data_IF_614121921556
#
_entry.id   IF_614121921556
#
_cell.length_a   1.000
_cell.length_b   1.000
_cell.length_c   1.000
_cell.angle_alpha   90.00
_cell.angle_beta   90.00
_cell.angle_gamma   90.00
#
_symmetry.space_group_name_H-M   'P 1'
#
loop_
_entity.id
_entity.type
_entity.pdbx_description
1 polymer ?
#
# COMPACT_ATOMS: atom_id res chain seq x y z
N UNK A 1 -22.30 -38.33 -33.73
CA UNK A 1 -23.48 -37.15 -34.70
C UNK A 1 -24.29 -37.01 -33.42
N UNK A 2 -24.86 -35.89 -32.79
CA UNK A 2 -24.66 -35.34 -31.52
C UNK A 2 -26.22 -34.66 -32.41
N UNK A 3 -27.62 -35.05 -31.06
CA UNK A 3 -29.07 -34.74 -31.41
C UNK A 3 -28.75 -33.75 -30.51
N UNK A 4 -29.91 -32.59 -31.14
CA UNK A 4 -30.47 -31.16 -30.32
C UNK A 4 -31.64 -31.49 -29.42
N UNK A 5 -31.38 -31.06 -28.37
CA UNK A 5 -32.98 -31.21 -27.31
C UNK A 5 -33.89 -30.54 -27.75
N UNK A 6 -33.45 -29.37 -28.15
CA UNK A 6 -34.75 -28.72 -28.37
C UNK A 6 -35.77 -29.06 -29.49
N UNK A 7 -35.26 -30.03 -30.90
CA UNK A 7 -35.94 -30.02 -31.92
C UNK A 7 -35.30 -31.91 -32.28
N UNK A 8 -34.68 -32.13 -31.32
CA UNK A 8 -33.98 -33.60 -32.18
C UNK A 8 -33.43 -33.40 -32.95
N UNK A 9 -33.39 -33.30 -33.85
CA UNK A 9 -32.84 -33.01 -35.48
C UNK A 9 -30.98 -33.41 -34.75
N UNK A 10 -30.62 -34.69 -35.44
CA UNK A 10 -28.68 -35.36 -35.28
C UNK A 10 -28.03 -33.74 -36.54
N UNK A 11 -27.01 -33.22 -36.02
CA UNK A 11 -26.23 -33.03 -36.04
C UNK A 11 -24.66 -33.12 -36.17
N UNK A 12 -23.58 -32.42 -36.86
CA UNK A 12 -22.46 -32.97 -36.96
C UNK A 12 -21.86 -32.53 -35.42
N UNK A 13 -20.89 -33.95 -34.97
CA UNK A 13 -20.22 -33.32 -34.10
C UNK A 13 -19.72 -32.23 -33.04
N UNK A 14 -19.13 -31.79 -34.28
CA UNK A 14 -18.12 -30.32 -34.16
C UNK A 14 -19.23 -29.02 -34.33
N UNK A 15 -20.86 -29.41 -34.45
CA UNK A 15 -21.62 -28.55 -34.65
C UNK A 15 -21.69 -27.47 -33.80
N UNK A 16 -21.80 -26.33 -33.88
CA UNK A 16 -21.70 -25.12 -32.90
C UNK A 16 -23.17 -24.83 -32.15
N UNK A 17 -24.20 -24.69 -33.33
CA UNK A 17 -25.71 -24.67 -33.27
C UNK A 17 -26.56 -25.72 -33.97
N UNK A 18 -28.05 -25.76 -33.59
CA UNK A 18 -28.43 -26.58 -34.87
C UNK A 18 -28.87 -26.42 -36.05
N UNK A 19 -28.67 -26.70 -36.99
CA UNK A 19 -28.19 -26.02 -38.42
C UNK A 19 -30.20 -25.96 -38.23
N UNK A 20 -31.10 -26.66 -37.97
CA UNK A 20 -32.53 -26.70 -37.92
C UNK A 20 -33.21 -25.59 -36.84
N UNK A 21 -33.02 -25.29 -35.66
CA UNK A 21 -33.35 -24.54 -34.79
C UNK A 21 -32.90 -23.46 -34.13
N UNK A 22 -31.33 -23.37 -34.76
CA UNK A 22 -30.74 -22.43 -34.58
C UNK A 22 -29.87 -22.62 -32.46
N UNK A 23 -30.64 -23.38 -31.89
CA UNK A 23 -30.39 -23.80 -30.06
C UNK A 23 -28.91 -23.90 -30.75
N UNK A 24 -28.25 -23.45 -29.56
CA UNK A 24 -26.62 -23.66 -28.94
C UNK A 24 -26.57 -24.99 -28.26
N UNK A 25 -25.46 -25.62 -28.04
CA UNK A 25 -25.00 -26.87 -27.28
C UNK A 25 -24.80 -26.42 -26.56
N UNK A 26 -25.16 -27.35 -25.60
CA UNK A 26 -25.05 -26.75 -23.90
C UNK A 26 -22.99 -26.35 -23.33
N UNK A 27 -22.37 -27.09 -23.82
CA UNK A 27 -20.67 -26.66 -23.68
C UNK A 27 -20.32 -25.33 -24.46
N UNK A 28 -20.68 -24.96 -25.30
CA UNK A 28 -20.59 -23.58 -25.21
C UNK A 28 -21.47 -22.56 -25.43
N UNK A 29 -22.89 -22.63 -25.15
CA UNK A 29 -23.24 -22.19 -24.23
C UNK A 29 -23.12 -21.38 -22.85
N UNK A 30 -21.65 -22.33 -21.98
CA UNK A 30 -21.54 -22.49 -20.83
C UNK A 30 -19.89 -21.76 -21.41
N UNK A 31 -19.36 -22.17 -22.20
CA UNK A 31 -18.27 -21.58 -22.19
C UNK A 31 -18.97 -19.88 -22.97
N UNK A 32 -19.77 -20.05 -23.67
CA UNK A 32 -20.01 -18.12 -23.86
C UNK A 32 -20.21 -17.76 -22.40
N UNK A 33 -21.41 -18.49 -21.66
CA UNK A 33 -22.01 -17.58 -20.60
C UNK A 33 -20.72 -17.26 -19.69
N UNK A 34 -19.79 -18.28 -19.67
CA UNK A 34 -18.61 -17.52 -18.73
C UNK A 34 -18.04 -16.28 -19.48
N UNK A 35 -18.23 -16.11 -20.99
CA UNK A 35 -17.25 -15.21 -20.92
C UNK A 35 -17.84 -13.95 -20.99
N UNK A 36 -19.70 -14.11 -20.91
CA UNK A 36 -19.93 -12.89 -20.93
C UNK A 36 -20.35 -12.34 -19.41
N UNK A 37 -20.02 -12.92 -18.69
CA UNK A 37 -19.69 -12.77 -17.02
C UNK A 37 -18.67 -11.96 -16.87
N UNK A 38 -17.38 -12.22 -17.34
CA UNK A 38 -16.17 -11.81 -17.17
C UNK A 38 -15.83 -10.47 -18.14
N UNK A 39 -16.76 -9.79 -18.77
CA UNK A 39 -17.05 -8.70 -19.86
C UNK A 39 -18.04 -7.36 -19.32
N UNK A 40 -18.93 -7.90 -18.62
CA UNK A 40 -19.53 -6.84 -17.45
C UNK A 40 -18.94 -5.53 -17.30
N UNK A 41 -19.46 -4.42 -17.44
CA UNK A 41 -18.44 -3.27 -17.10
C UNK A 41 -18.55 -3.07 -15.65
N UNK A 42 -17.44 -3.38 -14.80
CA UNK A 42 -16.74 -3.36 -13.49
C UNK A 42 -17.26 -2.19 -13.00
N UNK A 43 -18.05 -2.13 -11.80
CA UNK A 43 -18.22 -0.71 -11.22
C UNK A 43 -16.79 -0.35 -10.64
N UNK A 44 -16.38 1.51 -10.96
CA UNK A 44 -15.75 1.92 -10.44
C UNK A 44 -15.17 1.38 -8.41
N UNK A 45 -15.67 0.90 -7.95
CA UNK A 45 -16.04 0.56 -6.80
C UNK A 45 -15.33 -1.22 -6.51
N UNK A 46 -15.47 -1.45 -7.74
CA UNK A 46 -15.40 -3.08 -7.81
C UNK A 46 -13.66 -2.93 -8.04
N UNK A 47 -13.82 -2.26 -9.17
CA UNK A 47 -12.29 -2.26 -9.88
C UNK A 47 -11.25 -1.73 -8.29
N UNK A 48 -11.33 -0.81 -7.47
CA UNK A 48 -11.03 0.13 -6.70
C UNK A 48 -11.06 -1.18 -5.18
N UNK A 49 -11.45 -2.01 -4.96
CA UNK A 49 -11.71 -3.13 -4.15
C UNK A 49 -10.50 -3.97 -4.68
N UNK A 50 -10.92 -4.44 -5.99
CA UNK A 50 -9.35 -5.47 -6.32
C UNK A 50 -8.34 -5.04 -6.22
N UNK A 51 -8.17 -3.98 -6.46
CA UNK A 51 -6.68 -2.62 -6.33
C UNK A 51 -6.17 -3.08 -4.68
N UNK A 52 -6.98 -2.52 -4.58
CA UNK A 52 -6.53 -2.44 -2.44
C UNK A 52 -6.79 -3.51 -1.87
N UNK A 53 -7.40 -4.34 -2.52
CA UNK A 53 -7.48 -5.87 -1.36
C UNK A 53 -7.75 -6.05 -0.28
N UNK A 54 -7.51 -6.76 0.65
CA UNK A 54 -7.89 -6.62 2.20
C UNK A 54 -7.95 -5.13 2.92
N UNK A 55 -9.26 -5.27 3.59
CA UNK A 55 -9.77 -4.62 4.09
C UNK A 55 -10.04 -3.12 3.08
N UNK A 56 -10.46 -3.45 2.30
CA UNK A 56 -10.89 -2.47 1.17
C UNK A 56 -12.39 -1.36 1.67
N UNK A 57 -13.01 -1.66 1.72
CA UNK A 57 -14.36 -1.04 2.31
C UNK A 57 -13.81 0.18 3.41
N UNK A 58 -13.26 -0.15 4.67
CA UNK A 58 -12.74 0.59 5.14
C UNK A 58 -11.50 2.03 4.36
N UNK A 59 -10.97 1.41 3.42
CA UNK A 59 -10.57 2.63 2.54
C UNK A 59 -11.73 3.43 2.06
N UNK A 60 -12.53 2.81 1.46
CA UNK A 60 -13.29 3.30 0.21
C UNK A 60 -14.12 4.15 0.91
N UNK A 61 -14.75 3.95 2.44
CA UNK A 61 -15.10 5.12 3.02
C UNK A 61 -14.45 6.24 3.91
N UNK A 62 -13.02 6.41 3.57
CA UNK A 62 -11.76 7.44 3.51
C UNK A 62 -11.43 8.22 2.33
N UNK A 63 -11.45 7.46 1.38
CA UNK A 63 -11.40 7.89 0.45
C UNK A 63 -12.89 8.57 -0.54
N UNK A 64 -14.01 8.46 0.27
CA UNK A 64 -15.35 9.23 0.19
C UNK A 64 -14.77 11.09 0.72
N UNK A 65 -14.06 11.13 1.79
CA UNK A 65 -13.72 12.31 2.52
C UNK A 65 -13.02 13.03 1.53
N UNK A 66 -12.13 12.58 0.18
CA UNK A 66 -11.13 13.18 -0.26
C UNK A 66 -11.80 13.24 -1.74
N UNK A 67 -13.38 12.83 -1.94
CA UNK A 67 -13.84 12.91 -3.19
C UNK A 67 -14.52 14.35 -3.10
N UNK A 68 -14.63 15.20 -3.41
CA UNK A 68 -15.60 16.65 -3.63
C UNK A 68 -16.59 16.88 -5.05
N UNK A 69 -16.99 18.07 -4.92
CA UNK A 69 -18.04 18.35 -6.19
C UNK A 69 -17.40 18.52 -7.24
N UNK A 70 -16.10 19.04 -6.89
CA UNK A 70 -14.71 19.61 -8.40
C UNK A 70 -13.16 18.16 -8.17
N UNK A 71 -13.55 17.49 -7.47
CA UNK A 71 -12.65 16.37 -7.83
C UNK A 71 -11.95 16.16 -6.53
N UNK A 72 -10.22 15.54 -6.36
CA UNK A 72 -9.63 15.40 -5.18
C UNK A 72 -9.89 16.59 -4.50
N UNK A 73 -10.46 16.04 -2.74
CA UNK A 73 -10.34 17.46 -2.34
C UNK A 73 -9.11 16.57 -0.62
N UNK A 74 -7.90 17.54 -0.54
CA UNK A 74 -7.43 17.13 0.34
C UNK A 74 -8.47 17.47 2.18
N UNK A 75 -8.25 15.91 2.70
CA UNK A 75 -8.78 16.39 4.24
C UNK A 75 -8.01 15.74 5.02
N UNK A 76 -7.86 15.97 6.04
CA UNK A 76 -6.95 15.53 6.94
C UNK A 76 -7.55 14.58 7.71
N UNK A 77 -6.71 13.33 7.67
CA UNK A 77 -6.96 12.19 8.35
C UNK A 77 -5.97 11.32 9.09
N UNK A 78 -6.37 10.66 10.13
CA UNK A 78 -5.23 10.60 10.74
C UNK A 78 -5.14 8.87 10.65
N UNK A 79 -3.60 8.24 10.16
CA UNK A 79 -3.30 7.28 9.94
C UNK A 79 -2.10 6.68 10.64
N UNK A 80 -3.02 5.43 11.69
CA UNK A 80 -2.35 4.95 12.85
C UNK A 80 -0.98 3.72 12.59
N UNK A 81 -1.15 2.99 11.44
CA UNK A 81 -0.26 2.31 10.94
C UNK A 81 0.89 3.26 10.43
N UNK A 82 1.40 4.00 9.96
CA UNK A 82 1.92 5.33 9.20
C UNK A 82 2.64 5.50 10.49
N UNK A 83 1.77 6.12 11.76
CA UNK A 83 2.71 6.94 12.49
C UNK A 83 3.45 6.00 13.63
N UNK A 84 2.92 4.77 13.54
CA UNK A 84 3.59 3.65 14.93
C UNK A 84 4.36 2.74 14.25
N UNK A 85 4.26 2.00 12.97
CA UNK A 85 5.18 1.09 12.62
C UNK A 85 6.16 1.52 11.53
N UNK A 86 6.72 2.34 11.64
CA UNK A 86 7.74 3.25 10.62
C UNK A 86 7.17 3.27 9.32
N UNK A 87 6.61 5.09 9.05
CA UNK A 87 5.89 5.02 7.81
C UNK A 87 6.56 4.34 6.38
N UNK A 88 7.78 4.33 6.06
CA UNK A 88 8.02 3.42 4.86
C UNK A 88 7.69 2.17 4.92
N UNK A 89 7.66 1.36 6.00
CA UNK A 89 7.44 -0.01 5.95
C UNK A 89 5.61 0.29 5.49
N UNK A 90 4.97 1.06 5.89
CA UNK A 90 3.59 0.63 5.79
C UNK A 90 3.38 0.94 4.22
N UNK A 91 4.16 1.91 3.66
CA UNK A 91 4.57 2.23 2.21
C UNK A 91 4.84 1.20 1.23
N UNK A 92 5.85 1.07 1.70
CA UNK A 92 6.17 -0.61 1.52
C UNK A 92 5.59 -1.79 1.53
N UNK A 93 4.92 -1.89 2.15
CA UNK A 93 3.59 -3.49 2.14
C UNK A 93 2.73 -3.00 1.47
N UNK A 94 2.12 -1.40 0.75
CA UNK A 94 1.01 -1.27 -0.08
C UNK A 94 2.19 -1.19 -1.82
N UNK A 95 3.08 -1.33 -1.83
CA UNK A 95 3.69 -1.08 -3.10
C UNK A 95 4.09 0.13 -3.63
N UNK A 96 4.25 1.29 -2.64
CA UNK A 96 4.23 2.71 -3.13
C UNK A 96 5.46 2.77 -2.97
N UNK A 97 6.35 2.30 -3.58
CA UNK A 97 8.33 2.08 -3.41
C UNK A 97 8.19 3.29 -3.22
N UNK A 98 8.36 4.24 -4.15
CA UNK A 98 8.62 5.87 -3.85
C UNK A 98 8.70 6.07 -3.01
N UNK A 99 7.11 6.52 -2.27
CA UNK A 99 6.95 6.88 -1.07
C UNK A 99 7.62 6.12 0.40
N UNK A 100 7.54 4.87 -0.04
CA UNK A 100 8.63 3.75 1.02
C UNK A 100 10.40 4.40 0.68
N UNK A 101 10.75 4.86 -0.19
CA UNK A 101 12.01 5.54 0.02
C UNK A 101 12.38 6.64 0.06
N UNK A 102 11.12 7.80 -0.20
CA UNK A 102 11.16 9.01 0.96
C UNK A 102 11.08 8.89 2.28
N UNK A 103 10.49 8.21 2.61
CA UNK A 103 10.40 8.07 3.87
C UNK A 103 11.30 6.98 5.12
N UNK A 104 12.19 6.11 3.99
CA UNK A 104 13.22 5.69 4.48
C UNK A 104 14.36 6.72 4.93
N UNK A 105 14.44 7.44 3.48
CA UNK A 105 15.88 8.27 3.26
C UNK A 105 15.48 9.51 4.09
N UNK A 106 14.25 10.05 4.51
CA UNK A 106 14.21 11.55 4.97
C UNK A 106 14.66 11.90 6.42
N UNK A 107 14.04 10.76 7.06
CA UNK A 107 14.20 10.99 8.75
C UNK A 107 15.54 10.93 8.98
N UNK A 108 16.42 10.12 8.32
CA UNK A 108 18.11 9.86 8.61
C UNK A 108 18.74 10.67 7.96
N UNK A 109 18.57 11.45 6.83
CA UNK A 109 18.99 12.78 5.99
C UNK A 109 18.34 14.08 7.00
N UNK A 110 17.24 13.96 7.28
CA UNK A 110 17.01 15.16 8.38
C UNK A 110 17.67 15.22 9.46
N UNK A 111 17.82 14.01 10.07
CA UNK A 111 18.43 13.85 11.27
C UNK A 111 20.18 13.99 10.78
N UNK A 112 20.80 13.71 9.97
CA UNK A 112 22.15 14.06 9.65
C UNK A 112 22.26 15.77 9.56
N UNK A 113 21.07 16.21 8.74
CA UNK A 113 21.70 17.53 8.71
C UNK A 113 21.64 18.74 10.07
N UNK A 114 20.15 18.31 10.74
CA UNK A 114 19.79 19.18 11.82
C UNK A 114 20.51 18.37 13.14
N UNK A 115 21.14 17.42 13.87
CA UNK A 115 21.60 16.47 14.95
C UNK A 115 20.32 16.49 15.61
N UNK A 116 18.94 16.33 15.09
CA UNK A 116 18.09 16.81 15.97
C UNK A 116 17.25 14.99 16.06
N UNK A 117 17.21 14.46 16.95
CA UNK A 117 16.35 13.12 16.88
C UNK A 117 14.88 13.52 16.99
N UNK A 118 14.57 14.31 17.42
CA UNK A 118 12.96 14.98 17.03
C UNK A 118 12.21 15.15 15.35
N UNK A 119 13.55 15.01 14.57
CA UNK A 119 13.05 14.64 12.90
C UNK A 119 12.84 13.50 12.40
N UNK A 120 12.75 12.48 13.64
CA UNK A 120 11.70 10.96 12.76
C UNK A 120 10.54 11.24 13.27
N UNK A 121 10.02 11.87 14.46
CA UNK A 121 8.54 12.25 15.55
C UNK A 121 8.18 12.68 14.72
N UNK A 122 8.85 14.14 13.70
CA UNK A 122 8.10 14.87 12.62
C UNK A 122 7.27 13.96 11.53
N UNK A 123 8.59 13.64 10.76
CA UNK A 123 8.53 12.68 9.48
C UNK A 123 6.99 11.66 9.87
N UNK A 124 6.96 11.02 11.13
CA UNK A 124 6.26 10.05 11.50
C UNK A 124 4.89 10.94 11.35
N UNK A 125 4.96 12.30 12.66
CA UNK A 125 3.69 12.82 12.44
C UNK A 125 2.90 13.48 10.91
N UNK A 126 3.62 13.72 10.08
CA UNK A 126 3.43 14.06 8.85
C UNK A 126 2.91 13.23 8.32
N UNK A 127 3.38 11.67 8.63
CA UNK A 127 3.23 10.28 7.41
C UNK A 127 1.54 10.01 7.84
N UNK A 128 1.67 10.00 9.68
CA UNK A 128 0.13 9.80 10.64
C UNK A 128 -0.91 10.55 9.63
N UNK A 129 -0.50 11.85 9.03
CA UNK A 129 -1.21 12.68 8.59
C UNK A 129 -2.17 13.26 7.25
N UNK A 130 -0.61 12.49 6.29
CA UNK A 130 -1.09 12.74 4.88
C UNK A 130 -1.21 11.07 4.58
N UNK A 131 -0.71 9.77 5.01
CA UNK A 131 -0.69 8.43 4.56
C UNK A 131 -2.03 8.11 3.95
N UNK A 132 -3.35 8.24 3.95
CA UNK A 132 -4.35 7.71 3.72
C UNK A 132 -4.72 8.71 2.14
N UNK A 133 -3.92 10.28 2.39
CA UNK A 133 -4.46 10.75 0.89
C UNK A 133 -3.23 10.42 0.02
N UNK A 134 -2.60 10.20 0.51
CA UNK A 134 -1.29 9.59 -0.94
C UNK A 134 -1.70 8.21 -1.04
N UNK A 135 -2.29 7.52 -0.42
CA UNK A 135 -2.67 6.43 -0.71
C UNK A 135 -3.75 6.36 -2.01
N UNK A 136 -5.14 7.38 -1.55
CA UNK A 136 -6.02 7.49 -2.43
C UNK A 136 -5.49 8.15 -3.75
N UNK A 137 -4.50 9.34 -3.61
CA UNK A 137 -4.02 9.58 -5.08
C UNK A 137 -3.75 8.71 -5.99
N UNK A 138 -2.37 7.37 -5.18
CA UNK A 138 -1.75 6.70 -5.92
C UNK A 138 -2.71 5.90 -6.82
N UNK A 139 -3.52 5.10 -5.74
CA UNK A 139 -4.53 4.36 -5.94
C UNK A 139 -5.20 4.89 -7.57
N UNK A 140 -5.64 6.33 -7.45
CA UNK A 140 -6.72 6.27 -8.70
C UNK A 140 -5.50 6.57 -9.97
N UNK A 141 -4.38 6.93 -9.71
CA UNK A 141 -3.39 7.39 -10.66
C UNK A 141 -2.87 6.80 -11.06
N UNK A 142 -3.08 5.48 -10.57
CA UNK A 142 -3.11 3.68 -11.24
C UNK A 142 -4.17 3.15 -11.52
N UNK A 143 -5.16 3.59 -11.22
CA UNK A 143 -6.65 3.52 -11.95
C UNK A 143 -7.03 3.46 -12.83
N UNK A 144 -6.19 5.04 -13.11
CA UNK A 144 -6.85 5.96 -14.09
C UNK A 144 -5.95 5.42 -15.12
N UNK A 145 -4.59 5.06 -14.67
CA UNK A 145 -3.43 4.77 -16.26
C UNK A 145 -4.12 3.21 -16.51
N UNK A 146 -4.77 2.19 -15.94
CA UNK A 146 -4.92 1.06 -15.95
C UNK A 146 -6.28 1.72 -17.00
N UNK A 147 -6.78 1.93 -16.64
CA UNK A 147 -8.15 2.52 -17.54
C UNK A 147 -7.89 3.05 -18.80
N UNK A 148 -6.95 3.92 -18.78
CA UNK A 148 -6.40 4.59 -20.25
C UNK A 148 -5.65 4.04 -21.34
N UNK A 149 -5.07 2.73 -20.19
CA UNK A 149 -4.16 2.10 -21.33
C UNK A 149 -4.92 0.50 -21.97
N UNK A 150 -5.85 0.54 -21.25
CA UNK A 150 -7.01 -0.78 -22.13
C UNK A 150 -8.27 -0.94 -22.24
N UNK A 151 -8.93 0.21 -22.61
CA UNK A 151 -9.68 0.19 -23.91
C UNK A 151 -10.25 -1.25 -24.71
N UNK A 152 -9.19 -2.48 -24.40
CA UNK A 152 -9.21 -3.79 -25.21
C UNK A 152 -9.23 -5.08 -24.84
N UNK A 153 -9.18 -5.11 -23.39
CA UNK A 153 -8.94 -6.35 -23.25
C UNK A 153 -9.72 -6.67 -21.59
N UNK A 154 -10.19 -7.50 -20.98
CA UNK A 154 -10.90 -8.07 -19.53
C UNK A 154 -10.12 -8.79 -18.62
N UNK A 155 -9.46 -9.77 -19.32
CA UNK A 155 -8.86 -10.91 -18.53
C UNK A 155 -7.44 -10.21 -18.04
N UNK A 156 -6.83 -9.70 -19.18
CA UNK A 156 -5.24 -9.02 -18.44
C UNK A 156 -5.36 -7.75 -17.61
N UNK A 157 -6.62 -7.32 -17.36
CA UNK A 157 -6.88 -6.09 -16.28
C UNK A 157 -6.82 -6.91 -15.00
N UNK A 158 -7.56 -7.71 -14.96
CA UNK A 158 -7.85 -8.26 -13.51
C UNK A 158 -6.23 -8.73 -12.55
N UNK A 159 -5.49 -9.35 -13.66
CA UNK A 159 -3.81 -9.77 -13.65
C UNK A 159 -3.11 -8.20 -13.18
N UNK A 160 -3.32 -7.40 -13.78
CA UNK A 160 -2.80 -6.03 -13.87
C UNK A 160 -2.92 -5.34 -12.16
N UNK A 161 -4.25 -5.65 -11.44
CA UNK A 161 -4.90 -5.15 -10.71
C UNK A 161 -4.05 -5.78 -9.66
N UNK A 162 -4.28 -7.54 -9.51
CA UNK A 162 -3.50 -8.18 -8.41
C UNK A 162 -1.79 -7.58 -8.50
N UNK A 163 -1.22 -7.46 -9.73
CA UNK A 163 0.49 -7.51 -9.53
C UNK A 163 0.78 -5.92 -9.18
N UNK A 164 -0.17 -4.36 -9.65
CA UNK A 164 0.51 -3.28 -8.75
C UNK A 164 -0.47 -2.80 -7.59
N UNK A 165 -1.66 -3.39 -7.53
CA UNK A 165 -2.30 -3.83 -6.44
C UNK A 165 -2.02 -4.74 -5.18
N UNK A 166 -2.75 -4.14 -4.32
CA UNK A 166 -2.59 -5.35 -3.12
C UNK A 166 -1.45 -5.18 -2.11
N UNK A 167 -1.20 -5.78 -1.12
CA UNK A 167 -0.28 -6.07 -0.14
C UNK A 167 0.99 -6.71 -0.53
N UNK A 168 1.97 -6.64 0.80
CA UNK A 168 3.19 -7.32 1.06
C UNK A 168 3.02 -7.82 2.00
N UNK A 169 2.61 -9.39 2.33
CA UNK A 169 2.17 -9.87 3.87
C UNK A 169 3.61 -9.87 4.10
N UNK A 170 5.08 -10.39 3.65
CA UNK A 170 6.19 -10.31 4.51
C UNK A 170 6.89 -8.99 4.78
N UNK A 171 6.45 -8.12 4.42
CA UNK A 171 6.59 -6.53 4.99
C UNK A 171 6.62 -6.31 6.58
N UNK A 172 5.31 -7.14 6.99
CA UNK A 172 4.84 -7.26 8.22
C UNK A 172 6.23 -7.89 9.27
N UNK A 173 6.40 -9.22 8.77
CA UNK A 173 7.69 -9.98 9.44
C UNK A 173 8.80 -8.95 9.46
N UNK A 174 9.33 -8.53 8.35
CA UNK A 174 10.63 -7.61 8.49
C UNK A 174 9.82 -6.31 9.62
N UNK A 175 9.27 -5.96 9.18
CA UNK A 175 8.69 -4.83 10.88
C UNK A 175 8.86 -4.95 11.87
N UNK A 176 8.23 -6.38 12.06
CA UNK A 176 8.63 -6.94 13.72
C UNK A 176 10.14 -6.90 13.81
N UNK A 177 10.55 -7.43 13.12
CA UNK A 177 12.02 -7.55 13.01
C UNK A 177 13.08 -6.50 13.34
N UNK A 178 12.70 -5.29 12.81
CA UNK A 178 13.04 -3.88 12.59
C UNK A 178 12.70 -3.26 14.13
N UNK A 179 11.54 -3.39 14.73
CA UNK A 179 11.19 -2.93 16.07
C UNK A 179 11.69 -3.69 16.73
N UNK A 180 12.52 -5.07 17.12
CA UNK A 180 13.09 -6.00 17.95
C UNK A 180 14.31 -5.16 17.89
N UNK A 181 14.99 -4.98 16.83
CA UNK A 181 16.34 -4.27 16.72
C UNK A 181 16.53 -3.21 17.48
N UNK A 182 15.44 -2.53 17.14
CA UNK A 182 15.16 -0.90 17.28
C UNK A 182 15.37 -0.96 19.38
N UNK A 183 14.34 -1.56 19.76
CA UNK A 183 14.49 -1.85 20.91
C UNK A 183 15.89 -2.14 21.64
N UNK A 184 16.42 -2.94 21.27
CA UNK A 184 17.57 -3.95 21.16
C UNK A 184 18.49 -2.53 21.56
N UNK A 185 18.52 -1.95 20.48
CA UNK A 185 19.79 -1.21 20.39
C UNK A 185 19.36 0.13 21.59
N UNK A 186 18.30 0.31 22.06
CA UNK A 186 17.76 1.68 22.55
C UNK A 186 18.03 0.90 24.28
N UNK A 187 18.00 -0.53 24.55
CA UNK A 187 18.30 -1.29 26.08
C UNK A 187 19.82 -1.10 25.91
N UNK A 188 20.65 -1.04 24.80
CA UNK A 188 22.06 -1.29 24.95
C UNK A 188 22.71 -0.10 24.70
N UNK A 189 22.11 1.26 24.85
CA UNK A 189 22.45 2.08 25.55
C UNK A 189 22.14 3.05 26.34
N UNK A 190 21.18 2.19 27.08
CA UNK A 190 20.67 2.25 28.46
C UNK A 190 21.59 1.74 29.45
N UNK A 191 22.00 0.16 28.58
CA UNK A 191 23.01 0.06 29.65
C UNK A 191 24.43 0.38 29.71
N UNK A 192 25.17 1.17 28.68
CA UNK A 192 26.28 1.42 28.39
C UNK A 192 26.48 2.69 29.19
N UNK A 193 25.53 3.61 29.22
CA UNK A 193 25.39 5.36 29.60
C UNK A 193 25.87 5.98 27.94
N UNK A 194 25.67 6.94 28.31
CA UNK A 194 25.90 7.98 27.10
C UNK A 194 27.31 8.03 26.98
N UNK A 195 28.08 7.98 25.70
CA UNK A 195 29.58 8.13 25.72
C UNK A 195 29.98 9.38 26.38
N UNK A 196 30.94 9.02 27.54
CA UNK A 196 32.22 10.05 28.01
C UNK A 196 31.90 11.48 27.24
N UNK A 197 32.02 12.11 27.85
CA UNK A 197 31.67 13.63 27.09
C UNK A 197 33.33 13.69 27.19
N UNK A 198 33.94 14.93 26.01
CA UNK A 198 35.09 15.47 26.01
C UNK A 198 35.39 15.56 27.78
N UNK A 199 36.60 15.27 28.01
CA UNK A 199 37.10 15.39 29.65
C UNK A 199 37.46 16.73 29.87
N UNK A 200 36.75 17.80 30.48
CA UNK A 200 36.98 19.04 30.92
C UNK A 200 38.09 19.35 31.54
N UNK A 201 38.96 20.16 31.26
CA UNK A 201 40.38 20.54 31.68
C UNK A 201 40.62 20.39 32.99
N UNK A 202 41.42 19.69 33.55
CA UNK A 202 41.67 19.72 34.93
C UNK A 202 41.53 21.09 35.80
N UNK A 203 40.70 21.06 37.09
CA UNK A 203 39.91 22.24 37.83
C UNK A 203 41.58 22.57 38.02
N UNK A 204 41.47 23.89 38.32
CA UNK A 204 42.80 24.82 38.62
C UNK A 204 42.94 24.88 40.49
N UNK A 205 44.16 24.75 40.48
CA UNK A 205 44.32 24.38 42.48
C UNK A 205 44.13 25.88 43.23
N UNK A 206 42.89 25.36 44.36
CA UNK A 206 42.26 26.64 45.04
C UNK A 206 43.18 27.25 45.42
N UNK A 207 43.80 28.58 45.31
CA UNK A 207 44.92 28.73 46.37
C UNK A 207 44.90 29.19 47.70
N UNK A 208 45.78 28.08 48.70
CA UNK A 208 45.13 28.34 50.00
C UNK A 208 45.66 29.54 51.06
N UNK A 209 44.56 30.27 51.52
CA UNK A 209 44.34 30.78 52.61
C UNK A 209 45.44 30.99 54.03
N UNK A 210 45.94 32.07 53.37
CA UNK A 210 47.35 32.20 54.48
C UNK A 210 46.82 32.95 56.02
N UNK A 211 46.66 32.46 56.89
CA UNK A 211 46.18 33.14 58.15
C UNK A 211 47.51 33.54 58.76
N UNK A 212 47.94 34.54 58.77
CA UNK A 212 48.68 35.51 59.57
C UNK A 212 48.31 36.07 61.09
N UNK A 213 49.06 35.33 61.87
CA UNK A 213 48.38 36.37 63.02
C UNK A 213 49.09 37.30 63.41
#
# INVERSE_FOLDING_TARGET
MKTCSQCRQENRDDARFCHQCGAPFALEARAAASETEQDAPQTDTELLKAFIGPNADRYLETFKKFSGPGGPQFALSWHWPAFVFEPFLWFLYRKMYVYALIYAIGPAMAFYITQDLSADIVWRVIAGGSANYIYFWHVKEQLAKIKSERATGGETREQLLGELGGVQPYVVWVGVGLLVLKIGLVVAMFKEGPPDGPKGPPAKPHPASLTHV
#
